data_IF_513338144561
#
_entry.id   IF_513338144561
#
_cell.length_a   1.000
_cell.length_b   1.000
_cell.length_c   1.000
_cell.angle_alpha   90.00
_cell.angle_beta   90.00
_cell.angle_gamma   90.00
#
_symmetry.space_group_name_H-M   'P 1'
#
loop_
_entity.id
_entity.type
_entity.pdbx_description
1 polymer ?
#
# COMPACT_ATOMS: atom_id res chain seq x y z
N UNK A 1 14.66 0.45 6.56
CA UNK A 1 12.64 0.24 5.84
C UNK A 1 12.14 -0.66 4.42
N UNK A 2 11.53 -1.94 4.50
CA UNK A 2 11.54 -2.65 3.44
C UNK A 2 10.02 -2.51 3.12
N UNK A 3 9.66 -1.81 1.58
CA UNK A 3 8.28 -2.01 1.48
C UNK A 3 8.07 -2.86 -0.01
N UNK A 4 6.69 -3.46 0.37
CA UNK A 4 6.66 -4.87 -0.71
C UNK A 4 5.70 -4.04 -1.47
N UNK A 5 5.38 -4.54 -2.90
CA UNK A 5 4.64 -3.86 -4.00
C UNK A 5 4.53 -2.61 -3.76
N UNK A 6 5.93 -2.16 -3.82
CA UNK A 6 6.29 -0.74 -3.55
C UNK A 6 5.64 0.59 -4.23
N UNK A 7 5.17 -0.06 -5.98
CA UNK A 7 4.82 0.89 -7.21
C UNK A 7 5.63 2.22 -6.87
N UNK A 8 5.07 3.18 -7.20
CA UNK A 8 6.21 4.54 -7.11
C UNK A 8 6.37 5.05 -5.84
N UNK A 9 6.64 4.16 -4.58
CA UNK A 9 7.36 4.75 -3.56
C UNK A 9 6.14 5.92 -3.25
N UNK A 10 5.14 5.47 -2.84
CA UNK A 10 4.13 6.71 -2.14
C UNK A 10 4.52 6.47 -0.53
N UNK A 11 5.05 5.12 -0.19
CA UNK A 11 5.12 4.98 1.28
C UNK A 11 6.75 5.77 1.77
N UNK A 12 7.44 5.72 0.87
CA UNK A 12 8.92 6.66 0.84
C UNK A 12 8.42 8.14 1.12
N UNK A 13 7.66 8.71 0.19
CA UNK A 13 7.21 9.92 0.64
C UNK A 13 6.39 10.62 1.44
N UNK A 14 5.46 9.73 2.23
CA UNK A 14 4.60 9.81 3.01
C UNK A 14 5.91 9.73 4.27
N UNK A 15 6.80 9.13 4.82
CA UNK A 15 7.80 9.12 5.87
C UNK A 15 8.72 10.23 5.55
N UNK A 16 8.77 10.95 4.47
CA UNK A 16 9.90 12.14 3.98
C UNK A 16 8.54 13.19 4.35
N UNK A 17 7.42 13.54 4.01
CA UNK A 17 6.33 13.97 4.18
C UNK A 17 5.90 14.37 6.37
N UNK A 18 6.15 12.96 6.30
CA UNK A 18 6.07 12.97 8.19
C UNK A 18 7.50 13.38 8.99
N UNK A 19 8.08 13.97 8.09
CA UNK A 19 9.77 14.11 8.97
C UNK A 19 10.06 12.65 9.42
N UNK A 20 9.99 11.85 8.66
CA UNK A 20 10.78 10.35 9.65
C UNK A 20 11.57 9.81 8.69
N UNK A 21 13.06 10.17 9.48
CA UNK A 21 14.40 9.79 9.06
C UNK A 21 14.41 8.69 8.38
N UNK A 22 14.64 7.96 7.24
CA UNK A 22 15.30 6.92 6.42
C UNK A 22 16.32 6.44 5.94
N UNK A 23 17.50 5.96 6.61
CA UNK A 23 19.14 5.27 6.90
C UNK A 23 18.96 4.90 5.46
N UNK A 24 17.87 3.18 5.14
CA UNK A 24 18.28 2.71 4.14
C UNK A 24 16.35 2.57 3.99
N UNK A 25 16.20 2.28 2.66
CA UNK A 25 15.00 1.98 2.16
C UNK A 25 14.80 0.98 0.76
N UNK A 26 14.27 0.05 1.18
CA UNK A 26 14.54 -1.45 -0.15
C UNK A 26 13.04 -1.42 -0.44
N UNK A 27 13.03 -1.57 -1.38
CA UNK A 27 11.69 -1.34 -2.17
C UNK A 27 11.40 -3.14 -3.02
N UNK A 28 10.61 -3.75 -2.83
CA UNK A 28 10.47 -4.80 -4.06
C UNK A 28 9.24 -4.83 -4.86
N UNK A 29 9.52 -4.30 -6.19
CA UNK A 29 8.62 -4.12 -7.10
C UNK A 29 8.91 -4.59 -8.58
N UNK A 30 7.97 -4.92 -9.31
CA UNK A 30 8.61 -5.87 -10.60
C UNK A 30 8.10 -4.76 -11.73
N UNK A 31 7.17 -3.77 -11.67
CA UNK A 31 6.97 -3.38 -12.64
C UNK A 31 7.73 -2.23 -12.57
N UNK A 32 8.16 -2.17 -14.15
CA UNK A 32 9.43 -1.44 -14.83
C UNK A 32 9.43 0.44 -14.94
N UNK A 33 8.14 0.59 -15.04
CA UNK A 33 7.60 1.74 -14.82
C UNK A 33 7.49 2.53 -13.83
N UNK A 34 7.45 1.71 -12.52
CA UNK A 34 6.76 2.32 -11.25
C UNK A 34 8.00 2.53 -10.70
N UNK A 35 9.40 0.96 -11.13
CA UNK A 35 10.71 1.33 -10.60
C UNK A 35 11.25 3.15 -11.15
N UNK A 36 11.26 2.70 -12.44
CA UNK A 36 11.55 3.92 -13.13
C UNK A 36 11.12 5.78 -12.47
N UNK A 37 9.62 5.70 -11.89
CA UNK A 37 9.17 7.14 -11.64
C UNK A 37 9.81 6.83 -9.73
N UNK A 38 10.10 5.51 -9.05
CA UNK A 38 10.73 5.53 -8.18
C UNK A 38 12.50 5.92 -7.93
N UNK A 39 12.95 5.66 -9.16
CA UNK A 39 14.47 5.85 -9.39
C UNK A 39 14.95 7.77 -9.55
N UNK A 40 13.80 8.14 -10.32
CA UNK A 40 13.87 9.63 -10.59
C UNK A 40 13.72 10.34 -9.31
N UNK A 41 13.19 9.78 -8.36
CA UNK A 41 12.40 10.60 -6.88
C UNK A 41 13.05 10.41 -6.04
N UNK A 42 14.09 9.36 -6.04
CA UNK A 42 14.26 8.86 -4.65
C UNK A 42 15.49 7.68 -5.47
N UNK A 43 16.60 8.12 -6.02
CA UNK A 43 17.89 7.35 -6.45
C UNK A 43 18.43 6.77 -5.44
N UNK A 44 18.59 7.13 -4.54
CA UNK A 44 19.26 5.83 -3.40
C UNK A 44 18.31 4.79 -2.70
N UNK A 45 17.17 4.34 -3.42
CA UNK A 45 16.37 3.84 -2.96
C UNK A 45 16.73 2.05 -3.88
N UNK A 46 17.19 1.34 -3.21
CA UNK A 46 17.47 -0.35 -3.18
C UNK A 46 16.62 -1.19 -3.79
N UNK A 47 16.48 -0.97 -5.31
CA UNK A 47 15.28 -2.52 -5.68
C UNK A 47 15.95 -3.62 -5.38
N UNK A 48 15.02 -4.36 -5.13
CA UNK A 48 15.15 -5.93 -4.85
C UNK A 48 14.07 -7.01 -5.78
N UNK A 49 13.51 -6.26 -6.95
CA UNK A 49 13.02 -6.87 -7.83
C UNK A 49 11.62 -8.22 -7.01
N UNK A 50 11.64 -8.87 -7.80
CA UNK A 50 10.39 -9.88 -6.96
C UNK A 50 11.02 -10.07 -5.71
N UNK A 51 9.41 -10.02 -5.01
CA UNK A 51 9.28 -10.71 -3.35
C UNK A 51 9.54 -12.23 -3.17
N UNK A 52 9.23 -12.83 -4.35
CA UNK A 52 9.26 -14.46 -4.05
C UNK A 52 10.49 -15.02 -3.89
N UNK A 53 11.31 -14.26 -4.68
CA UNK A 53 12.46 -14.35 -4.76
C UNK A 53 13.43 -13.83 -3.89
N UNK A 54 12.60 -13.30 -2.97
CA UNK A 54 13.62 -13.11 -1.55
C UNK A 54 13.58 -13.91 -0.49
N UNK A 55 14.45 -14.15 0.54
CA UNK A 55 15.10 -14.71 2.04
C UNK A 55 14.92 -13.38 2.68
N UNK A 56 14.96 -13.92 4.06
CA UNK A 56 14.72 -13.02 5.67
C UNK A 56 16.60 -13.00 5.77
N UNK A 57 16.78 -14.06 5.21
CA UNK A 57 18.48 -13.53 5.52
C UNK A 57 19.38 -12.97 4.60
N UNK A 58 18.77 -12.78 3.39
CA UNK A 58 19.55 -11.80 2.33
C UNK A 58 18.70 -10.38 2.63
N UNK A 59 18.67 -9.69 3.98
CA UNK A 59 17.53 -8.35 4.11
C UNK A 59 19.19 -8.34 5.22
N UNK A 60 19.15 -6.91 5.52
CA UNK A 60 19.60 -6.43 7.09
C UNK A 60 18.53 -6.48 7.84
N UNK A 61 18.69 -5.93 8.97
CA UNK A 61 17.93 -5.56 10.04
C UNK A 61 16.81 -4.43 9.14
N UNK A 62 15.48 -5.05 9.62
CA UNK A 62 14.22 -3.81 8.85
C UNK A 62 13.46 -3.89 10.18
N UNK A 63 13.42 -2.21 10.22
CA UNK A 63 12.58 -1.62 11.46
C UNK A 63 11.16 -1.87 11.72
N UNK A 64 10.86 -1.15 9.72
CA UNK A 64 9.37 -1.16 9.74
C UNK A 64 9.18 -2.20 7.96
N UNK A 65 8.03 -2.92 7.95
CA UNK A 65 7.63 -3.10 6.95
C UNK A 65 6.59 -2.60 6.72
N UNK A 66 6.50 -2.26 5.10
CA UNK A 66 5.41 -1.71 4.50
C UNK A 66 5.00 -2.35 3.29
N UNK A 67 3.39 -2.56 3.15
CA UNK A 67 3.30 -3.22 1.95
C UNK A 67 2.05 -2.68 1.25
N UNK A 68 1.19 -3.10 0.43
CA UNK A 68 -0.17 -3.07 -0.36
C UNK A 68 -0.13 -4.10 -1.14
N UNK A 69 -0.11 -5.53 -0.45
CA UNK A 69 -0.43 -6.65 -1.89
C UNK A 69 -1.43 -6.75 -2.75
N UNK A 70 -1.23 -7.16 -3.95
CA UNK A 70 -2.08 -7.12 -4.83
C UNK A 70 -3.86 -7.84 -4.33
N UNK A 71 -4.66 -7.06 -4.93
CA UNK A 71 -5.97 -7.16 -4.04
C UNK A 71 -6.92 -8.32 -5.09
N UNK A 72 -6.15 -8.73 -6.30
CA UNK A 72 -7.51 -9.44 -7.05
C UNK A 72 -7.66 -10.69 -6.73
N UNK A 73 -7.25 -11.12 -5.21
CA UNK A 73 -7.43 -12.27 -4.86
C UNK A 73 -8.55 -12.22 -3.98
N UNK A 74 -8.61 -10.79 -3.53
CA UNK A 74 -9.81 -10.63 -2.49
C UNK A 74 -10.53 -9.93 -3.08
N UNK A 75 -11.10 -9.23 -3.93
CA UNK A 75 -12.00 -8.32 -4.66
C UNK A 75 -13.05 -9.40 -4.52
N UNK A 76 -14.33 -7.86 -4.46
CA UNK A 76 -15.71 -8.31 -4.70
C UNK A 76 -16.14 -9.35 -5.50
N UNK A 77 -15.46 -9.45 -6.81
CA UNK A 77 -15.69 -9.81 -7.99
C UNK A 77 -15.20 -11.87 -8.47
N UNK A 78 -14.66 -11.90 -7.27
CA UNK A 78 -13.38 -13.57 -7.34
C UNK A 78 -14.14 -14.02 -6.75
N UNK A 79 -14.10 -15.68 -7.14
CA UNK A 79 -14.44 -16.59 -6.64
C UNK A 79 -13.83 -17.19 -5.06
N UNK A 80 -13.91 -17.63 -4.19
CA UNK A 80 -13.43 -17.68 -2.78
C UNK A 80 -11.95 -18.01 -2.49
N UNK A 81 -11.40 -17.27 -2.01
CA UNK A 81 -10.18 -17.58 -1.30
C UNK A 81 -10.20 -19.33 -0.93
N UNK A 82 -9.22 -19.59 -1.84
CA UNK A 82 -8.64 -20.71 -1.94
C UNK A 82 -7.03 -20.66 -1.44
N UNK A 83 -6.59 -20.79 -0.56
CA UNK A 83 -5.43 -21.10 -0.74
C UNK A 83 -4.30 -21.32 -1.48
N UNK A 84 -4.64 -21.80 -2.97
CA UNK A 84 -4.48 -22.59 -3.73
C UNK A 84 -4.61 -21.07 -5.06
N UNK A 85 -4.81 -20.11 -4.88
CA UNK A 85 -5.10 -18.87 -5.90
C UNK A 85 -3.99 -18.15 -5.76
N UNK A 86 -2.89 -18.49 -6.95
CA UNK A 86 -1.78 -17.38 -7.22
C UNK A 86 -1.91 -15.86 -6.66
N UNK A 87 -3.04 -15.52 -6.70
CA UNK A 87 -3.23 -13.78 -6.64
C UNK A 87 -3.37 -14.00 -5.11
N UNK A 88 -3.80 -14.68 -4.35
CA UNK A 88 -3.46 -14.59 -3.19
C UNK A 88 -1.87 -15.01 -2.26
N UNK A 89 -1.01 -15.64 -3.09
CA UNK A 89 -0.18 -16.37 -2.68
C UNK A 89 0.89 -15.09 -1.97
N UNK A 90 0.82 -13.70 -2.94
CA UNK A 90 1.58 -12.45 -2.87
C UNK A 90 1.07 -12.21 -1.45
N UNK A 91 -0.26 -11.59 -0.59
CA UNK A 91 -0.01 -11.84 -0.04
C UNK A 91 0.66 -12.81 1.41
N UNK A 92 0.68 -13.94 1.15
CA UNK A 92 1.21 -14.79 1.87
C UNK A 92 3.07 -14.56 2.01
N UNK A 93 4.01 -13.93 0.90
CA UNK A 93 4.96 -13.26 1.26
C UNK A 93 4.99 -12.32 2.13
N UNK A 94 3.85 -11.57 1.57
CA UNK A 94 4.21 -10.13 2.84
C UNK A 94 4.43 -10.86 4.61
N UNK A 95 3.24 -11.76 4.79
CA UNK A 95 3.09 -12.57 6.13
C UNK A 95 4.07 -13.30 6.02
N UNK A 96 4.92 -13.98 5.21
CA UNK A 96 6.17 -14.85 5.45
C UNK A 96 7.07 -13.99 5.78
N UNK A 97 7.45 -13.05 5.26
CA UNK A 97 8.61 -12.13 5.67
C UNK A 97 8.24 -11.66 7.13
N UNK A 98 7.41 -10.93 7.17
CA UNK A 98 7.05 -10.39 8.49
C UNK A 98 7.29 -11.41 9.66
N UNK A 99 7.24 -12.84 9.78
CA UNK A 99 7.34 -13.10 10.33
C UNK A 99 8.80 -13.85 10.69
N UNK A 100 9.44 -13.81 9.34
CA UNK A 100 11.03 -14.37 9.28
C UNK A 100 11.59 -12.88 9.54
N UNK A 101 11.45 -11.90 9.65
CA UNK A 101 12.26 -10.41 9.77
C UNK A 101 11.82 -9.97 10.87
N UNK A 102 10.76 -10.32 11.54
CA UNK A 102 10.13 -9.66 12.96
C UNK A 102 10.50 -8.36 13.00
N UNK A 103 10.17 -6.98 12.12
CA UNK A 103 10.52 -5.61 12.33
C UNK A 103 9.56 -5.22 13.53
N UNK A 104 10.24 -4.12 14.19
CA UNK A 104 9.53 -3.24 15.11
C UNK A 104 8.17 -2.66 14.90
N UNK A 105 8.18 -2.67 13.44
CA UNK A 105 6.90 -2.03 13.16
C UNK A 105 5.99 -2.43 11.73
N UNK A 106 4.98 -2.67 11.29
CA UNK A 106 4.41 -2.91 10.25
C UNK A 106 2.81 -2.24 9.52
N UNK A 107 3.23 -2.22 8.30
CA UNK A 107 1.85 -1.39 7.72
C UNK A 107 1.73 -2.33 6.66
N UNK A 108 0.12 -2.83 6.69
CA UNK A 108 -0.42 -3.56 5.21
C UNK A 108 -1.75 -2.04 4.94
N UNK A 109 -1.68 -1.79 3.75
CA UNK A 109 -2.82 -1.40 3.04
C UNK A 109 -3.82 -2.44 2.27
N UNK A 110 -4.73 -2.12 2.31
CA UNK A 110 -5.49 -2.93 1.21
C UNK A 110 -6.73 -2.27 0.71
N UNK A 111 -7.79 -2.69 -0.34
CA UNK A 111 -8.70 -2.41 -0.88
C UNK A 111 -9.57 -2.72 -0.25
N UNK A 112 -11.20 -1.87 0.37
CA UNK A 112 -12.22 -2.23 0.37
C UNK A 112 -12.74 -3.82 0.04
N UNK A 113 -12.84 -4.90 1.28
CA UNK A 113 -13.20 -5.98 0.53
C UNK A 113 -14.28 -6.95 1.56
N UNK A 114 -14.27 -8.21 1.39
CA UNK A 114 -15.54 -8.65 2.18
C UNK A 114 -14.90 -8.63 3.56
N UNK A 115 -16.07 -9.13 4.31
CA UNK A 115 -15.72 -9.60 5.85
C UNK A 115 -14.67 -10.59 5.78
N UNK A 116 -15.12 -11.73 5.05
CA UNK A 116 -14.51 -12.91 4.99
C UNK A 116 -12.79 -13.06 4.79
N UNK A 117 -12.42 -12.18 3.91
CA UNK A 117 -11.35 -11.85 3.53
C UNK A 117 -10.37 -11.54 4.30
N UNK A 118 -11.32 -10.18 4.92
CA UNK A 118 -10.56 -9.25 6.02
C UNK A 118 -10.25 -10.08 7.00
N UNK A 119 -11.06 -11.05 7.53
CA UNK A 119 -10.74 -12.09 8.66
C UNK A 119 -9.65 -12.65 8.62
N UNK A 120 -9.18 -13.20 7.06
CA UNK A 120 -8.20 -13.86 6.77
C UNK A 120 -6.88 -13.33 7.28
N UNK A 121 -6.96 -11.70 6.36
CA UNK A 121 -5.67 -11.08 7.33
C UNK A 121 -5.58 -10.84 8.61
N UNK A 122 -6.40 -10.48 8.99
CA UNK A 122 -6.54 -10.09 10.41
C UNK A 122 -6.03 -10.98 11.16
N UNK A 123 -6.58 -11.76 11.08
CA UNK A 123 -6.27 -13.42 12.04
C UNK A 123 -4.44 -13.73 11.53
N UNK A 124 -3.93 -13.43 10.07
CA UNK A 124 -2.41 -14.02 9.87
C UNK A 124 -1.81 -12.66 10.24
N UNK A 125 -2.45 -11.65 11.06
CA UNK A 125 -1.27 -10.33 11.22
C UNK A 125 -1.69 -10.42 12.65
N UNK A 126 -2.53 -10.87 13.24
CA UNK A 126 -2.78 -10.43 14.56
C UNK A 126 -3.22 -9.43 15.51
N UNK A 127 -3.98 -8.59 14.00
CA UNK A 127 -4.29 -7.13 14.66
C UNK A 127 -5.26 -6.58 13.64
N UNK A 128 -6.33 -5.72 14.40
CA UNK A 128 -7.53 -5.36 13.56
C UNK A 128 -7.00 -4.54 12.33
N UNK A 129 -8.31 -4.59 11.59
CA UNK A 129 -7.66 -3.07 10.21
C UNK A 129 -7.84 -2.02 11.12
N UNK A 130 -7.94 -0.54 10.29
CA UNK A 130 -8.03 0.67 10.71
C UNK A 130 -9.23 1.26 9.33
N UNK A 131 -10.00 1.71 9.17
CA UNK A 131 -10.37 2.07 7.83
C UNK A 131 -10.16 3.47 7.48
N UNK A 132 -10.03 4.03 6.47
CA UNK A 132 -10.11 5.03 6.23
C UNK A 132 -10.15 5.76 4.63
N UNK A 133 -10.96 6.29 4.85
CA UNK A 133 -11.08 7.10 3.43
C UNK A 133 -10.21 8.32 2.83
N UNK A 134 -9.22 8.11 2.06
CA UNK A 134 -8.52 9.60 1.59
C UNK A 134 -9.47 10.75 1.72
N UNK A 135 -10.61 10.69 1.52
CA UNK A 135 -11.41 11.93 1.23
C UNK A 135 -11.57 12.83 1.93
N UNK A 136 -11.10 11.80 3.76
CA UNK A 136 -10.87 13.28 4.11
C UNK A 136 -9.77 14.23 4.68
N UNK A 137 -9.03 13.76 3.39
CA UNK A 137 -7.07 14.74 3.78
C UNK A 137 -7.19 15.02 2.06
N UNK A 138 -8.05 14.68 1.14
CA UNK A 138 -7.59 14.71 -0.08
C UNK A 138 -9.10 15.26 -0.82
N UNK A 139 -8.95 15.95 -2.03
CA UNK A 139 -10.55 15.32 -3.00
C UNK A 139 -10.43 14.04 -3.66
N UNK A 140 -9.84 13.04 -3.16
CA UNK A 140 -9.89 11.82 -3.57
C UNK A 140 -10.86 10.65 -2.91
N UNK A 141 -11.97 10.24 -3.41
CA UNK A 141 -12.80 9.30 -2.97
C UNK A 141 -12.06 7.90 -2.76
N UNK A 142 -11.15 7.14 -1.90
CA UNK A 142 -10.09 6.16 -2.11
C UNK A 142 -10.33 5.60 -0.60
N UNK A 143 -11.23 4.55 -0.35
CA UNK A 143 -11.17 3.46 0.49
C UNK A 143 -10.08 2.55 0.67
N UNK A 144 -9.89 2.43 2.10
CA UNK A 144 -8.46 1.50 2.60
C UNK A 144 -8.59 0.93 3.81
N UNK A 145 -8.28 -0.15 4.14
CA UNK A 145 -8.42 -0.66 5.11
C UNK A 145 -6.37 -0.60 5.33
N UNK A 146 -6.26 -0.66 6.73
CA UNK A 146 -4.67 -0.21 7.23
C UNK A 146 -4.96 -1.42 8.29
N UNK A 147 -4.03 -2.81 8.11
CA UNK A 147 -3.35 -3.22 9.56
C UNK A 147 -1.74 -3.16 9.68
N UNK A 148 -1.80 -2.55 11.36
CA UNK A 148 -0.49 -2.24 11.77
C UNK A 148 -0.39 -2.32 13.34
N UNK A 149 0.83 -2.92 13.86
CA UNK A 149 0.95 -2.97 15.55
C UNK A 149 1.58 -1.37 16.00
N UNK A 150 1.77 -0.22 14.98
CA UNK A 150 1.20 1.51 15.17
C UNK A 150 0.18 1.43 15.31
N UNK A 151 -0.16 2.63 16.49
CA UNK A 151 -1.75 2.74 16.73
C UNK A 151 -2.17 4.04 15.26
N UNK A 152 -2.49 3.62 14.80
CA UNK A 152 -3.27 4.58 13.72
C UNK A 152 -4.90 5.54 14.45
N UNK A 153 -4.98 6.41 13.91
CA UNK A 153 -6.22 7.57 14.16
C UNK A 153 -6.62 8.13 12.67
N UNK A 154 -8.20 7.96 13.06
CA UNK A 154 -8.83 8.56 11.57
C UNK A 154 -8.60 9.92 11.88
N UNK A 155 -7.95 10.54 10.56
CA UNK A 155 -7.47 11.88 10.42
C UNK A 155 -8.91 12.50 10.51
N UNK A 156 -9.20 13.60 10.98
CA UNK A 156 -10.10 14.63 10.96
C UNK A 156 -10.60 14.86 8.80
N UNK A 157 -11.72 15.35 9.09
CA UNK A 157 -12.09 15.84 7.66
C UNK A 157 -11.64 17.28 7.48
N UNK A 158 -10.99 17.85 6.68
CA UNK A 158 -10.13 18.55 6.22
C UNK A 158 -10.86 19.48 5.32
N UNK A 159 -12.24 19.00 4.77
CA UNK A 159 -13.03 19.63 4.02
C UNK A 159 -12.29 19.59 2.24
N UNK A 160 -11.49 19.27 2.07
CA UNK A 160 -10.77 19.32 0.55
C UNK A 160 -11.55 18.82 -0.50
N UNK A 161 -12.04 19.97 -1.00
CA UNK A 161 -12.74 19.37 -2.41
C UNK A 161 -11.87 19.30 -4.01
N UNK A 162 -12.65 19.12 -4.80
CA UNK A 162 -11.72 18.61 -6.19
C UNK A 162 -11.33 20.18 -6.71
N UNK A 163 -12.80 21.16 -6.37
CA UNK A 163 -12.47 22.31 -7.42
C UNK A 163 -10.90 23.11 -6.65
N UNK A 164 -10.59 22.64 -5.03
CA UNK A 164 -10.17 23.58 -4.55
C UNK A 164 -8.33 22.97 -4.77
N UNK A 165 -8.23 22.03 -5.56
CA UNK A 165 -6.75 21.12 -6.33
C UNK A 165 -6.90 21.44 -7.45
N UNK A 166 -8.10 22.01 -8.43
CA UNK A 166 -8.00 22.74 -10.17
C UNK A 166 -7.29 23.83 -10.18
N UNK A 167 -6.17 23.40 -10.80
CA UNK A 167 -5.04 24.58 -11.31
C UNK A 167 -6.21 25.44 -12.39
N UNK A 168 -6.71 25.06 -13.47
CA UNK A 168 -7.61 25.73 -14.26
C UNK A 168 -8.92 24.66 -14.84
N UNK A 169 -9.97 25.53 -15.01
CA UNK A 169 -11.35 24.33 -15.62
C UNK A 169 -12.56 24.34 -14.71
N UNK A 170 -13.27 23.45 -14.66
CA UNK A 170 -14.60 23.30 -13.90
C UNK A 170 -14.90 21.65 -13.37
N UNK A 171 -15.73 21.73 -12.57
CA UNK A 171 -16.11 20.71 -11.96
C UNK A 171 -17.40 20.47 -11.46
N UNK A 172 -18.43 20.04 -11.10
CA UNK A 172 -19.32 19.38 -10.71
C UNK A 172 -19.57 18.96 -9.48
N UNK A 173 -17.86 17.86 -9.15
CA UNK A 173 -18.08 17.32 -8.14
C UNK A 173 -17.03 17.55 -7.25
N UNK A 174 -17.33 16.95 -5.84
CA UNK A 174 -17.00 17.67 -4.61
C UNK A 174 -15.56 16.75 -4.86
N UNK A 175 -15.97 15.19 -5.17
CA UNK A 175 -14.60 14.28 -4.96
C UNK A 175 -14.46 13.98 -6.54
N UNK A 176 -13.10 13.08 -6.56
CA UNK A 176 -12.43 12.45 -7.93
C UNK A 176 -12.88 10.89 -7.41
N UNK A 177 -13.25 10.24 -7.94
CA UNK A 177 -13.17 8.58 -8.43
C UNK A 177 -11.53 8.15 -8.85
N UNK A 178 -11.36 7.22 -8.58
CA UNK A 178 -9.86 7.25 -8.69
C UNK A 178 -10.41 7.03 -10.15
N UNK A 179 -9.20 7.38 -11.17
CA UNK A 179 -8.64 7.12 -12.14
C UNK A 179 -8.41 5.69 -12.96
N UNK A 180 -9.12 4.97 -13.54
CA UNK A 180 -8.29 3.74 -13.74
C UNK A 180 -7.85 3.65 -15.44
N UNK A 181 -6.73 2.79 -15.44
CA UNK A 181 -6.05 3.45 -16.63
C UNK A 181 -6.40 2.83 -17.85
N UNK A 182 -7.58 2.04 -17.92
CA UNK A 182 -8.64 1.93 -19.08
C UNK A 182 -9.20 2.91 -19.51
N UNK A 183 -9.37 3.77 -19.01
CA UNK A 183 -10.39 4.73 -19.48
C UNK A 183 -9.66 6.28 -19.75
N UNK A 184 -8.25 6.50 -20.20
CA UNK A 184 -7.92 7.52 -20.32
C UNK A 184 -7.85 7.39 -22.02
N UNK A 185 -8.75 7.41 -22.46
CA UNK A 185 -9.14 7.95 -23.78
C UNK A 185 -7.98 8.85 -24.29
N UNK A 186 -7.33 9.45 -24.67
CA UNK A 186 -6.63 10.78 -25.57
C UNK A 186 -7.58 10.85 -26.50
#
# INVERSE_FOLDING_TARGET
VLSLFDGMSCAQLALDRAGIKVDNYFASEVDKFAIKVTQANFPDTVQLGDVTAKQADDLPTIDLLIGGSPCQGFSFAGKQLNFDDPRSALFWEYVRLLKSLKPKHFVLENVRMKKESMDVITDALGVEPVFINSSLVSAQNRQRYYWSNIPIVEPDDKGIVLKDILEDGFTDRSKSLMLTISKAVI
#
